data_IF_400903565071
#
_entry.id   IF_400903565071
#
_cell.length_a   1.000
_cell.length_b   1.000
_cell.length_c   1.000
_cell.angle_alpha   90.00
_cell.angle_beta   90.00
_cell.angle_gamma   90.00
#
_symmetry.space_group_name_H-M   'P 1'
#
loop_
_entity.id
_entity.type
_entity.pdbx_description
1 polymer ?
#
# COMPACT_ATOMS: atom_id res chain seq x y z
N UNK A 1 10.33 6.45 8.05
CA UNK A 1 11.41 6.89 6.37
C UNK A 1 10.64 7.93 5.84
N UNK A 2 11.33 9.35 6.41
CA UNK A 2 11.20 10.46 5.94
C UNK A 2 11.07 10.67 4.43
N UNK A 3 12.21 10.28 3.77
CA UNK A 3 12.85 10.56 2.69
C UNK A 3 11.77 10.00 1.39
N UNK A 4 11.41 8.58 2.13
CA UNK A 4 10.25 8.04 1.02
C UNK A 4 9.08 9.08 1.06
N UNK A 5 8.78 9.48 2.20
CA UNK A 5 7.52 10.02 2.19
C UNK A 5 7.82 11.56 1.37
N UNK A 6 8.71 11.86 1.31
CA UNK A 6 9.32 13.43 0.95
C UNK A 6 8.89 12.70 -0.98
N UNK A 7 9.76 12.09 -1.35
CA UNK A 7 9.50 11.44 -2.53
C UNK A 7 8.51 11.69 -3.48
N UNK A 8 7.28 10.38 -2.44
CA UNK A 8 6.23 10.06 -2.82
C UNK A 8 5.53 11.65 -2.68
N UNK A 9 5.53 12.77 -2.10
CA UNK A 9 4.86 14.01 -1.76
C UNK A 9 5.20 14.91 -3.07
N UNK A 10 6.33 14.61 -3.21
CA UNK A 10 7.39 15.53 -4.64
C UNK A 10 6.28 15.11 -6.06
N UNK A 11 6.53 13.68 -5.74
CA UNK A 11 5.71 13.47 -6.94
C UNK A 11 4.09 13.82 -7.13
N UNK A 12 3.82 13.73 -6.12
CA UNK A 12 2.51 14.16 -5.99
C UNK A 12 2.17 15.64 -5.95
N UNK A 13 2.87 16.21 -5.88
CA UNK A 13 3.08 17.68 -6.15
C UNK A 13 3.08 17.85 -7.78
N UNK A 14 3.96 17.67 -8.13
CA UNK A 14 4.47 17.60 -9.60
C UNK A 14 3.36 17.09 -10.78
N UNK A 15 2.52 16.05 -10.28
CA UNK A 15 1.56 15.18 -10.86
C UNK A 15 0.22 16.23 -10.71
N UNK A 16 0.07 16.55 -9.36
CA UNK A 16 -1.71 16.89 -9.65
C UNK A 16 -1.65 18.23 -8.85
N UNK A 17 0.08 18.70 -8.15
CA UNK A 17 -0.22 20.58 -7.78
C UNK A 17 -1.26 20.29 -7.06
N UNK A 18 -1.83 21.91 -7.05
CA UNK A 18 -2.91 22.23 -6.13
C UNK A 18 -4.34 21.86 -6.54
N UNK A 19 -4.40 21.20 -7.48
CA UNK A 19 -5.81 20.75 -7.95
C UNK A 19 -7.02 20.31 -6.99
N UNK A 20 -7.92 20.83 -6.43
CA UNK A 20 -9.23 20.10 -5.75
C UNK A 20 -9.52 18.73 -5.23
N UNK A 21 -9.89 18.71 -6.54
CA UNK A 21 -10.05 17.30 -7.51
C UNK A 21 -9.35 16.77 -8.03
N UNK A 22 -9.29 15.13 -7.97
CA UNK A 22 -8.48 14.56 -8.38
C UNK A 22 -8.91 13.39 -8.86
N UNK A 23 -8.00 13.47 -10.25
CA UNK A 23 -8.91 12.33 -11.29
C UNK A 23 -8.37 11.11 -11.54
N UNK A 24 -8.89 10.10 -11.95
CA UNK A 24 -8.64 8.75 -12.63
C UNK A 24 -7.04 9.29 -13.11
N UNK A 25 -7.08 9.37 -14.13
CA UNK A 25 -6.03 10.35 -15.21
C UNK A 25 -4.96 10.61 -14.04
N UNK A 26 -4.91 11.25 -13.26
CA UNK A 26 -3.55 11.90 -12.32
C UNK A 26 -3.14 10.87 -11.61
N UNK A 27 -4.10 9.89 -10.97
CA UNK A 27 -3.72 8.80 -9.91
C UNK A 27 -2.64 8.17 -10.99
N UNK A 28 -3.09 7.80 -12.20
CA UNK A 28 -2.20 6.57 -12.58
C UNK A 28 -1.09 7.47 -13.29
N UNK A 29 -0.73 8.49 -13.23
CA UNK A 29 0.67 8.69 -13.42
C UNK A 29 1.38 9.17 -11.97
N UNK A 30 0.79 8.69 -10.87
CA UNK A 30 1.77 8.25 -9.67
C UNK A 30 2.88 7.08 -9.94
N UNK A 31 3.72 7.01 -10.67
CA UNK A 31 4.75 5.51 -10.77
C UNK A 31 5.43 5.70 -9.55
N UNK A 32 5.58 6.71 -8.66
CA UNK A 32 6.61 5.82 -7.68
C UNK A 32 5.45 5.69 -6.20
N UNK A 33 4.79 6.28 -6.21
CA UNK A 33 3.70 6.10 -5.44
C UNK A 33 3.05 4.66 -5.41
N UNK A 34 3.10 4.10 -6.80
CA UNK A 34 2.47 2.96 -7.32
C UNK A 34 3.65 2.02 -6.77
N UNK A 35 5.09 2.16 -7.12
CA UNK A 35 6.44 1.58 -6.36
C UNK A 35 6.18 0.87 -4.91
N UNK A 36 5.91 2.34 -4.20
CA UNK A 36 5.75 2.02 -2.51
C UNK A 36 4.67 1.19 -2.16
N UNK A 37 3.67 1.32 -3.01
CA UNK A 37 2.28 0.46 -2.87
C UNK A 37 2.75 -1.04 -3.01
N UNK A 38 3.55 -1.49 -3.94
CA UNK A 38 3.49 -2.59 -4.69
C UNK A 38 4.68 -3.34 -3.98
N UNK A 39 5.40 -2.48 -3.12
CA UNK A 39 6.54 -3.41 -1.86
C UNK A 39 5.41 -3.28 -0.46
N UNK A 40 4.98 -2.15 -0.38
CA UNK A 40 3.85 -2.50 1.16
C UNK A 40 3.24 -4.19 0.77
N UNK A 41 2.02 -4.08 -0.69
CA UNK A 41 1.98 -5.46 -0.46
C UNK A 41 2.91 -6.46 -0.68
N UNK A 42 4.15 -6.40 -1.16
CA UNK A 42 4.88 -7.56 -1.12
C UNK A 42 5.51 -7.85 0.43
N UNK A 43 5.57 -7.25 1.37
CA UNK A 43 6.00 -7.31 2.40
C UNK A 43 4.77 -7.19 3.50
N UNK A 44 3.77 -7.16 3.55
CA UNK A 44 2.34 -6.88 4.09
C UNK A 44 1.13 -7.73 3.00
N UNK A 45 0.96 -8.56 2.75
CA UNK A 45 -0.07 -9.09 1.87
C UNK A 45 -1.31 -9.32 3.13
N UNK A 46 -2.25 -8.43 2.47
CA UNK A 46 -3.53 -8.48 3.00
C UNK A 46 -3.93 -9.99 3.38
N UNK A 47 -3.72 -10.97 2.60
CA UNK A 47 -3.97 -12.44 2.29
C UNK A 47 -2.88 -13.10 2.51
N UNK A 48 -2.22 -13.84 4.48
CA UNK A 48 -1.06 -14.19 4.12
C UNK A 48 -0.67 -15.69 3.19
N UNK A 49 -1.85 -16.06 2.65
CA UNK A 49 -1.83 -17.49 1.97
C UNK A 49 -2.75 -17.42 0.93
N UNK A 50 -2.46 -18.14 -0.23
CA UNK A 50 -3.61 -18.41 -1.00
C UNK A 50 -4.00 -20.06 -0.89
N UNK A 51 -5.09 -20.63 -1.39
CA UNK A 51 -5.33 -21.96 -1.24
C UNK A 51 -5.60 -22.60 -2.63
N UNK A 52 -4.57 -23.49 -2.35
CA UNK A 52 -4.56 -24.10 -3.88
C UNK A 52 -4.51 -25.75 -3.76
N UNK A 53 -5.03 -26.97 -4.29
CA UNK A 53 -4.29 -28.18 -4.49
C UNK A 53 -3.05 -28.34 -4.04
N UNK A 54 -2.74 -29.78 -3.83
CA UNK A 54 -1.22 -30.13 -3.72
C UNK A 54 -0.77 -29.96 -5.05
N UNK A 55 -0.93 -30.15 -6.33
CA UNK A 55 -0.84 -30.36 -7.64
C UNK A 55 -0.77 -29.34 -8.33
N UNK A 56 -1.25 -28.10 -8.05
CA UNK A 56 -1.99 -26.86 -8.32
C UNK A 56 -0.45 -26.33 -7.30
N UNK A 57 -0.54 -26.25 -6.59
CA UNK A 57 1.04 -25.88 -5.63
C UNK A 57 2.26 -25.80 -6.36
N UNK A 58 2.19 -27.64 -6.58
CA UNK A 58 3.56 -27.83 -7.32
C UNK A 58 4.09 -26.90 -8.67
N UNK A 59 3.14 -26.76 -9.59
CA UNK A 59 3.23 -26.41 -10.37
C UNK A 59 3.67 -24.55 -10.38
N UNK A 60 3.44 -23.73 -9.42
CA UNK A 60 3.81 -22.28 -9.15
C UNK A 60 5.04 -22.06 -8.36
N UNK A 61 5.80 -21.16 -9.33
CA UNK A 61 6.89 -20.83 -8.64
C UNK A 61 7.00 -20.46 -7.41
N UNK A 62 7.88 -20.71 -6.27
CA UNK A 62 7.54 -20.18 -4.97
C UNK A 62 8.02 -18.85 -4.61
N UNK A 63 8.07 -17.95 -5.83
CA UNK A 63 9.10 -16.48 -5.34
C UNK A 63 7.55 -15.69 -6.62
N UNK A 64 6.49 -16.45 -6.58
CA UNK A 64 5.20 -15.30 -7.61
C UNK A 64 5.02 -14.80 -6.11
N UNK A 65 4.92 -13.14 -6.86
CA UNK A 65 4.21 -12.08 -6.39
C UNK A 65 2.77 -11.69 -6.84
N UNK A 66 1.62 -12.43 -6.26
CA UNK A 66 0.15 -12.66 -5.95
C UNK A 66 -0.68 -11.76 -4.98
N UNK A 67 -0.46 -10.49 -4.69
CA UNK A 67 -1.17 -9.91 -3.44
C UNK A 67 -2.73 -9.92 -3.75
N UNK A 68 -3.17 -10.50 -4.88
CA UNK A 68 -4.59 -9.98 -5.53
C UNK A 68 -4.75 -11.70 -5.97
N UNK A 69 -3.95 -12.70 -6.24
CA UNK A 69 -4.60 -13.87 -6.91
C UNK A 69 -4.53 -13.49 -8.19
N UNK A 70 -4.49 -14.67 -9.15
CA UNK A 70 -4.43 -14.53 -10.64
C UNK A 70 -5.50 -15.83 -10.94
N UNK A 71 -5.80 -15.68 -11.90
CA UNK A 71 -6.61 -16.10 -12.88
C UNK A 71 -8.27 -15.82 -12.74
N UNK A 72 -9.39 -16.73 -12.89
CA UNK A 72 -10.82 -16.66 -12.64
C UNK A 72 -10.73 -16.11 -11.59
N UNK A 73 -10.02 -16.66 -10.23
CA UNK A 73 -10.72 -16.48 -8.70
C UNK A 73 -9.64 -15.15 -8.16
N UNK A 74 -8.78 -14.63 -9.59
CA UNK A 74 -8.11 -13.27 -8.91
C UNK A 74 -9.35 -12.19 -7.89
N UNK A 75 -8.68 -10.94 -7.18
CA UNK A 75 -9.32 -10.32 -6.82
C UNK A 75 -9.79 -9.78 -7.36
N UNK A 76 -11.98 -9.76 -7.91
CA UNK A 76 -12.71 -8.86 -8.34
C UNK A 76 -12.51 -7.13 -8.02
N UNK A 77 -11.84 -6.78 -6.84
CA UNK A 77 -11.40 -5.53 -6.43
C UNK A 77 -10.49 -4.66 -6.68
N UNK A 78 -9.21 -5.88 -7.09
CA UNK A 78 -7.77 -5.34 -7.80
C UNK A 78 -7.92 -3.75 -8.28
N UNK A 79 -8.93 -3.47 -9.40
CA UNK A 79 -8.38 -2.41 -9.32
C UNK A 79 -9.26 -1.14 -8.45
N UNK A 80 -10.26 -1.66 -7.63
CA UNK A 80 -10.97 -0.53 -7.11
C UNK A 80 -10.13 -0.54 -5.70
N UNK A 81 -9.07 -0.96 -5.40
CA UNK A 81 -8.47 -1.16 -3.94
C UNK A 81 -7.04 -0.47 -4.45
N UNK A 82 -6.53 -0.54 -5.47
CA UNK A 82 -5.70 0.42 -6.33
C UNK A 82 -6.05 1.71 -6.37
N UNK A 83 -7.32 2.08 -6.89
CA UNK A 83 -7.75 3.42 -6.87
C UNK A 83 -7.88 3.95 -5.63
N UNK A 84 -8.94 3.24 -4.82
CA UNK A 84 -8.78 3.94 -3.41
C UNK A 84 -7.37 4.26 -2.43
N UNK A 85 -6.62 3.03 -2.74
CA UNK A 85 -4.83 2.92 -2.10
C UNK A 85 -4.60 5.19 -2.89
N UNK A 86 -4.56 5.02 -3.69
CA UNK A 86 -4.13 6.08 -4.49
C UNK A 86 -4.39 7.16 -4.25
N UNK A 87 -5.79 7.42 -4.37
CA UNK A 87 -6.81 8.12 -3.52
C UNK A 87 -6.64 8.93 -2.13
N UNK A 88 -6.11 7.97 -1.53
CA UNK A 88 -6.41 8.14 0.22
C UNK A 88 -4.83 8.62 -0.13
N UNK A 89 -3.33 7.75 -0.54
CA UNK A 89 -2.24 8.08 -0.65
C UNK A 89 -2.13 9.68 -0.83
N UNK A 90 -2.93 10.36 -2.32
CA UNK A 90 -2.93 11.41 -2.69
C UNK A 90 -3.37 12.36 -2.04
N UNK A 91 -4.23 12.31 -1.31
CA UNK A 91 -5.09 13.69 -0.62
C UNK A 91 -4.24 13.48 0.96
N UNK A 92 -3.81 12.25 1.41
CA UNK A 92 -3.14 12.41 2.82
C UNK A 92 -2.08 12.87 2.92
N UNK A 93 -0.73 12.83 1.55
CA UNK A 93 0.74 13.28 1.75
C UNK A 93 0.54 14.70 0.62
N UNK A 94 -0.49 15.01 0.33
CA UNK A 94 -0.60 16.76 -0.18
C UNK A 94 -1.27 17.57 1.21
N UNK A 95 -1.58 16.87 2.18
CA UNK A 95 -2.10 17.37 2.95
C UNK A 95 -1.67 17.26 4.56
N UNK A 96 -0.48 16.15 4.83
CA UNK A 96 -0.29 16.26 5.70
C UNK A 96 1.42 15.15 5.81
N UNK A 97 1.53 15.55 7.44
CA UNK A 97 3.22 14.73 7.02
C UNK A 97 2.82 13.83 8.15
N UNK A 98 3.44 12.64 8.29
CA UNK A 98 3.88 11.63 9.21
C UNK A 98 4.97 11.49 9.64
N UNK A 99 4.88 10.96 11.08
CA UNK A 99 5.89 10.62 11.38
C UNK A 99 5.68 9.65 12.86
N UNK A 100 6.43 8.74 12.55
CA UNK A 100 7.04 7.89 14.14
C UNK A 100 6.96 8.23 15.15
N UNK A 101 6.47 7.81 16.25
CA UNK A 101 6.06 8.02 17.45
C UNK A 101 7.10 7.17 18.73
N UNK A 102 7.41 8.08 19.73
CA UNK A 102 7.89 6.99 20.70
C UNK A 102 6.82 5.69 21.11
N UNK A 103 7.16 4.89 21.58
CA UNK A 103 5.95 3.96 21.57
C UNK A 103 5.23 3.02 20.62
N UNK A 104 5.43 3.41 18.88
CA UNK A 104 4.85 2.55 18.40
C UNK A 104 6.09 1.88 17.95
N UNK A 105 5.40 0.12 17.66
CA UNK A 105 6.48 -0.52 17.26
C UNK A 105 7.08 -0.20 15.73
N UNK A 106 8.92 -0.77 16.28
CA UNK A 106 9.71 -0.58 15.36
C UNK A 106 9.52 -1.15 13.79
N UNK A 107 10.01 -0.76 13.11
CA UNK A 107 10.07 -1.56 11.43
C UNK A 107 11.14 -2.48 11.52
N UNK A 108 11.23 -3.79 10.75
CA UNK A 108 9.84 -4.63 10.39
C UNK A 108 8.48 -4.78 11.70
N UNK A 109 7.58 -4.54 11.33
CA UNK A 109 6.57 -4.46 12.19
C UNK A 109 6.07 -6.52 12.18
N UNK A 110 5.70 -6.49 13.19
CA UNK A 110 4.97 -7.65 13.49
C UNK A 110 4.04 -8.32 13.25
N UNK A 111 3.17 -9.28 11.97
CA UNK A 111 1.78 -9.25 11.37
C UNK A 111 1.79 -10.33 12.20
N UNK A 112 0.36 -10.20 12.55
CA UNK A 112 -0.25 -11.80 12.62
C UNK A 112 -0.73 -11.68 11.39
N UNK A 113 -1.03 -13.26 10.87
CA UNK A 113 -1.27 -13.67 9.89
C UNK A 113 -2.79 -14.85 9.90
N UNK A 114 -3.18 -14.61 11.27
CA UNK A 114 -4.74 -15.46 11.44
C UNK A 114 -5.84 -14.70 10.73
N UNK A 115 -5.92 -15.29 9.56
CA UNK A 115 -7.25 -14.64 8.93
C UNK A 115 -6.40 -13.45 7.53
N UNK A 116 -7.27 -12.25 8.19
CA UNK A 116 -6.54 -11.06 7.47
C UNK A 116 -5.47 -10.53 8.25
N UNK A 117 -4.87 -10.43 7.28
CA UNK A 117 -2.97 -9.72 8.06
C UNK A 117 -3.32 -8.46 8.69
N UNK A 118 -2.31 -8.16 9.65
CA UNK A 118 -2.80 -7.48 10.45
C UNK A 118 -1.31 -6.84 11.27
N UNK A 119 -1.37 -5.96 11.93
CA UNK A 119 -0.01 -5.24 13.41
C UNK A 119 -0.88 -6.25 14.51
N UNK A 120 0.23 -7.24 15.31
CA UNK A 120 0.28 -7.58 16.35
C UNK A 120 -0.51 -6.60 17.08
N UNK A 121 0.83 -5.19 17.16
CA UNK A 121 0.21 -4.37 17.91
C UNK A 121 -0.08 -2.78 17.26
N UNK A 122 -0.36 -1.68 17.78
CA UNK A 122 -1.28 -0.90 17.38
C UNK A 122 -0.32 0.62 16.97
N UNK A 123 -0.29 0.50 15.58
CA UNK A 123 0.74 1.56 14.50
C UNK A 123 0.03 2.67 15.42
N UNK A 124 0.56 3.48 15.79
CA UNK A 124 0.53 4.90 15.95
C UNK A 124 1.49 6.55 15.53
N UNK A 125 0.85 7.01 14.92
CA UNK A 125 1.92 7.91 14.13
C UNK A 125 1.10 9.52 14.01
N UNK A 126 1.98 10.37 14.50
CA UNK A 126 1.66 11.44 14.29
C UNK A 126 1.37 12.07 13.09
N UNK A 127 -0.01 12.72 12.93
CA UNK A 127 -0.16 13.37 11.27
C UNK A 127 0.22 15.36 11.63
N UNK A 128 0.86 15.29 11.06
CA UNK A 128 1.11 17.07 11.36
C UNK A 128 0.48 17.74 9.93
N UNK A 129 -0.75 18.72 10.24
CA UNK A 129 -1.48 19.48 8.78
C UNK A 129 0.07 20.32 8.34
N UNK A 130 -0.99 20.03 6.85
CA UNK A 130 0.54 21.50 6.58
C UNK A 130 0.38 22.82 6.04
N UNK A 131 -1.59 23.19 5.98
CA UNK A 131 -2.23 24.01 5.66
C UNK A 131 -3.40 24.03 5.86
#
# INVERSE_FOLDING_TARGET
>A
MPEIQEKMRDEIMEVIGDKEEIGYDDIAKLKYVNQVVQETLRMYPAVARLIFSPEEKAKRDPLTYLPFGYGPRNCIGMRFAYFEIWMTLAHLLKNYRFYSIPGSPDLPVQIDTRGLTKPKEALFVRAEKLF
#
